data_IF_083972048193
#
_entry.id   IF_083972048193
#
_cell.length_a   1.000
_cell.length_b   1.000
_cell.length_c   1.000
_cell.angle_alpha   90.00
_cell.angle_beta   90.00
_cell.angle_gamma   90.00
#
_symmetry.space_group_name_H-M   'P 1'
#
loop_
_entity.id
_entity.type
_entity.pdbx_description
1 polymer ?
2 non-polymer ?
3 water ?
#
# COMPACT_ATOMS: atom_id res chain seq x y z
N UNK A 9 -20.79 -0.54 -1.61
CA UNK A 9 -19.37 -0.81 -1.36
C UNK A 9 -18.83 -1.90 -2.27
N UNK A 10 -17.64 -1.66 -2.84
CA UNK A 10 -17.11 -2.53 -3.89
C UNK A 10 -15.60 -2.79 -3.77
N UNK A 11 -15.18 -3.92 -4.32
CA UNK A 11 -13.78 -4.33 -4.37
C UNK A 11 -13.15 -3.77 -5.65
N UNK A 12 -12.09 -2.98 -5.49
CA UNK A 12 -11.45 -2.31 -6.62
C UNK A 12 -10.00 -2.74 -6.83
N UNK A 13 -9.64 -2.98 -8.08
CA UNK A 13 -8.28 -3.35 -8.46
C UNK A 13 -7.38 -2.12 -8.57
N UNK A 14 -6.49 -1.97 -7.60
CA UNK A 14 -5.47 -0.92 -7.63
C UNK A 14 -4.07 -1.51 -7.72
N UNK A 15 -3.14 -0.72 -8.24
CA UNK A 15 -1.75 -1.13 -8.35
C UNK A 15 -0.83 -0.06 -7.77
N UNK A 16 -0.14 -0.41 -6.69
CA UNK A 16 0.73 0.53 -5.99
C UNK A 16 2.19 0.28 -6.34
N UNK A 17 2.97 1.37 -6.51
CA UNK A 17 4.38 1.21 -6.83
C UNK A 17 5.28 1.08 -5.59
N UNK A 18 6.25 0.17 -5.67
CA UNK A 18 7.24 -0.03 -4.61
C UNK A 18 8.64 -0.20 -5.19
N UNK A 19 9.65 -0.01 -4.34
CA UNK A 19 11.02 -0.34 -4.70
C UNK A 19 11.56 -1.38 -3.71
N UNK A 20 12.01 -2.51 -4.25
CA UNK A 20 12.51 -3.63 -3.45
C UNK A 20 14.02 -3.79 -3.57
N UNK A 21 14.65 -4.22 -2.48
CA UNK A 21 16.09 -4.46 -2.47
C UNK A 21 16.55 -5.23 -1.24
N UNK A 22 17.87 -5.33 -1.07
CA UNK A 22 18.47 -6.00 0.07
C UNK A 22 19.45 -5.07 0.79
N UNK A 23 19.30 -4.97 2.11
CA UNK A 23 20.23 -4.22 2.95
C UNK A 23 21.20 -5.17 3.64
N UNK A 24 22.49 -4.82 3.63
CA UNK A 24 23.52 -5.64 4.26
C UNK A 24 23.35 -5.63 5.78
N UNK A 25 23.72 -4.52 6.41
CA UNK A 25 23.43 -4.30 7.83
C UNK A 25 22.02 -3.74 7.97
N UNK A 26 21.64 -3.34 9.18
CA UNK A 26 20.43 -2.56 9.37
C UNK A 26 20.74 -1.13 8.93
N UNK A 27 19.99 -0.64 7.95
CA UNK A 27 20.39 0.56 7.22
C UNK A 27 19.29 1.61 7.05
N UNK A 28 19.69 2.75 6.48
CA UNK A 28 18.77 3.81 6.08
C UNK A 28 18.71 3.85 4.56
N UNK A 29 17.52 3.62 4.01
CA UNK A 29 17.33 3.65 2.56
C UNK A 29 16.73 4.98 2.12
N UNK A 30 17.51 5.74 1.35
CA UNK A 30 17.10 7.04 0.85
C UNK A 30 16.75 6.95 -0.63
N UNK A 31 15.65 7.59 -1.02
CA UNK A 31 15.23 7.63 -2.42
C UNK A 31 15.24 9.07 -2.93
N UNK A 32 16.08 9.32 -3.93
CA UNK A 32 16.22 10.64 -4.54
C UNK A 32 15.57 10.66 -5.92
N UNK A 33 15.04 11.81 -6.30
CA UNK A 33 14.44 11.97 -7.63
C UNK A 33 15.38 12.77 -8.54
N UNK A 34 15.21 14.09 -8.56
CA UNK A 34 16.11 14.98 -9.27
C UNK A 34 16.92 15.77 -8.24
N UNK A 35 17.73 15.04 -7.47
CA UNK A 35 18.49 15.62 -6.36
C UNK A 35 17.68 15.70 -5.08
N UNK A 36 16.36 15.67 -5.22
CA UNK A 36 15.45 15.83 -4.09
C UNK A 36 15.13 14.51 -3.42
N UNK A 37 15.37 14.46 -2.11
CA UNK A 37 15.07 13.29 -1.30
C UNK A 37 13.57 13.19 -1.05
N UNK A 38 12.98 12.07 -1.46
CA UNK A 38 11.53 11.87 -1.35
C UNK A 38 11.16 10.83 -0.29
N UNK A 39 11.89 9.72 -0.26
CA UNK A 39 11.71 8.71 0.78
C UNK A 39 12.92 8.67 1.70
N UNK A 40 12.69 8.20 2.92
CA UNK A 40 13.74 8.00 3.91
C UNK A 40 13.21 7.05 4.99
N UNK A 41 13.68 5.81 4.95
CA UNK A 41 13.16 4.76 5.83
C UNK A 41 14.28 3.92 6.43
N UNK A 42 14.26 3.79 7.75
CA UNK A 42 15.19 2.91 8.46
C UNK A 42 14.61 1.51 8.46
N UNK A 43 15.42 0.54 8.07
CA UNK A 43 14.97 -0.85 7.89
C UNK A 43 15.87 -1.86 8.60
N UNK A 44 15.31 -3.02 9.00
CA UNK A 44 16.14 -4.14 9.44
C UNK A 44 16.96 -4.71 8.28
N UNK A 45 17.99 -5.49 8.60
CA UNK A 45 18.84 -6.14 7.59
C UNK A 45 18.05 -7.08 6.68
N UNK A 46 18.61 -7.37 5.51
CA UNK A 46 17.98 -8.25 4.53
C UNK A 46 17.05 -7.52 3.58
N UNK A 47 16.01 -8.21 3.09
CA UNK A 47 15.04 -7.67 2.13
C UNK A 47 14.22 -6.50 2.68
N UNK A 48 13.92 -5.53 1.82
CA UNK A 48 13.05 -4.41 2.18
C UNK A 48 12.10 -4.02 1.05
N UNK A 49 10.97 -3.43 1.41
CA UNK A 49 10.00 -2.95 0.44
C UNK A 49 9.51 -1.55 0.83
N UNK A 50 9.73 -0.60 -0.07
CA UNK A 50 9.43 0.80 0.20
C UNK A 50 8.15 1.27 -0.50
N UNK A 51 7.09 1.43 0.29
CA UNK A 51 5.83 1.99 -0.20
C UNK A 51 5.83 3.51 -0.03
N UNK A 52 4.80 4.17 -0.55
CA UNK A 52 4.70 5.63 -0.58
C UNK A 52 5.87 6.29 -1.34
N UNK A 53 5.59 6.66 -2.59
CA UNK A 53 6.60 7.20 -3.50
C UNK A 53 5.92 8.21 -4.43
N UNK A 54 6.72 9.01 -5.17
CA UNK A 54 6.13 9.95 -6.13
C UNK A 54 5.54 9.24 -7.35
N UNK A 58 4.37 9.46 -13.78
CA UNK A 58 5.01 9.42 -15.09
C UNK A 58 6.13 8.40 -15.16
N UNK A 59 7.25 8.80 -15.75
CA UNK A 59 8.43 7.93 -15.85
C UNK A 59 9.73 8.71 -15.66
N UNK A 60 10.84 7.99 -15.59
CA UNK A 60 12.15 8.61 -15.41
C UNK A 60 13.10 7.75 -14.61
N UNK A 61 13.83 8.39 -13.69
CA UNK A 61 14.84 7.71 -12.88
C UNK A 61 14.84 8.13 -11.42
N UNK A 62 15.04 7.16 -10.54
CA UNK A 62 15.26 7.41 -9.12
C UNK A 62 16.71 7.10 -8.76
N UNK A 63 17.17 7.64 -7.64
CA UNK A 63 18.47 7.30 -7.08
C UNK A 63 18.27 6.71 -5.69
N UNK A 64 18.77 5.50 -5.48
CA UNK A 64 18.59 4.81 -4.21
C UNK A 64 19.93 4.59 -3.51
N UNK A 65 20.10 5.23 -2.36
CA UNK A 65 21.30 5.06 -1.54
C UNK A 65 20.97 4.24 -0.31
N UNK A 66 21.71 3.15 -0.12
CA UNK A 66 21.58 2.35 1.09
C UNK A 66 22.72 2.67 2.05
N UNK A 67 22.44 3.56 3.01
CA UNK A 67 23.41 3.94 4.04
C UNK A 67 23.51 2.84 5.09
N UNK A 68 24.58 2.05 5.02
CA UNK A 68 24.77 0.94 5.94
C UNK A 68 25.37 1.41 7.27
N UNK A 69 25.32 0.54 8.28
CA UNK A 69 25.75 0.85 9.65
C UNK A 69 27.22 1.27 9.77
N UNK A 70 28.07 0.70 8.93
CA UNK A 70 29.51 0.94 8.98
C UNK A 70 29.97 2.16 8.18
N UNK A 71 29.02 2.91 7.64
CA UNK A 71 29.30 4.15 6.91
C UNK A 71 29.47 3.96 5.41
N UNK A 72 29.14 2.77 4.92
CA UNK A 72 29.22 2.47 3.48
C UNK A 72 27.91 2.78 2.78
N UNK A 73 28.01 3.36 1.58
CA UNK A 73 26.84 3.77 0.81
C UNK A 73 26.75 3.00 -0.50
N UNK A 74 25.76 2.11 -0.59
CA UNK A 74 25.47 1.41 -1.83
C UNK A 74 24.53 2.26 -2.69
N UNK A 75 25.09 2.81 -3.77
CA UNK A 75 24.36 3.75 -4.63
C UNK A 75 23.93 3.09 -5.94
N UNK A 76 22.64 3.23 -6.26
CA UNK A 76 22.06 2.65 -7.47
C UNK A 76 21.20 3.67 -8.22
N UNK A 77 21.06 3.47 -9.52
CA UNK A 77 20.07 4.19 -10.32
C UNK A 77 18.90 3.26 -10.58
N UNK A 78 17.71 3.65 -10.14
CA UNK A 78 16.51 2.84 -10.36
C UNK A 78 15.58 3.51 -11.38
N UNK A 79 15.46 2.91 -12.57
CA UNK A 79 14.54 3.41 -13.59
C UNK A 79 13.10 3.09 -13.20
N UNK A 80 12.23 4.10 -13.22
CA UNK A 80 10.82 3.88 -12.95
C UNK A 80 9.95 4.22 -14.16
N UNK A 81 8.75 3.63 -14.18
CA UNK A 81 7.80 3.82 -15.27
C UNK A 81 6.38 3.56 -14.78
N UNK A 82 5.43 4.36 -15.26
CA UNK A 82 4.02 4.13 -14.98
C UNK A 82 3.36 3.49 -16.20
N UNK A 83 2.84 2.26 -16.04
CA UNK A 83 2.21 1.55 -17.15
C UNK A 83 0.79 2.05 -17.42
N UNK A 84 0.40 2.03 -18.69
CA UNK A 84 -0.96 2.36 -19.08
C UNK A 84 -1.88 1.18 -18.77
N UNK A 85 -3.04 1.48 -18.18
CA UNK A 85 -4.01 0.45 -17.82
C UNK A 85 -5.33 0.70 -18.55
N UNK A 86 -5.91 -0.36 -19.10
CA UNK A 86 -7.17 -0.28 -19.84
C UNK A 86 -8.35 0.07 -18.93
N UNK B 9 18.49 -3.06 -6.57
CA UNK B 9 17.18 -2.50 -6.25
C UNK B 9 16.39 -2.20 -7.51
N UNK B 10 15.09 -2.48 -7.47
CA UNK B 10 14.24 -2.36 -8.65
C UNK B 10 12.86 -1.80 -8.32
N UNK B 11 12.30 -1.06 -9.27
CA UNK B 11 10.95 -0.55 -9.19
C UNK B 11 10.00 -1.64 -9.66
N UNK B 12 8.92 -1.86 -8.91
CA UNK B 12 7.88 -2.80 -9.34
C UNK B 12 6.48 -2.41 -8.87
N UNK B 13 5.47 -2.89 -9.59
CA UNK B 13 4.08 -2.58 -9.28
C UNK B 13 3.40 -3.76 -8.61
N UNK B 14 2.97 -3.56 -7.37
CA UNK B 14 2.25 -4.57 -6.62
C UNK B 14 0.75 -4.43 -6.79
N UNK B 15 0.06 -5.55 -6.95
CA UNK B 15 -1.39 -5.58 -6.89
C UNK B 15 -1.81 -5.22 -5.47
N UNK B 16 -2.44 -4.06 -5.32
CA UNK B 16 -2.84 -3.55 -4.01
C UNK B 16 -4.30 -3.13 -4.02
N UNK B 17 -5.22 -4.12 -3.98
CA UNK B 17 -6.65 -3.85 -4.08
C UNK B 17 -7.22 -3.16 -2.84
N UNK B 18 -8.34 -2.47 -3.02
CA UNK B 18 -9.00 -1.75 -1.93
C UNK B 18 -10.51 -2.00 -1.91
N UNK B 19 -11.11 -1.93 -0.72
CA UNK B 19 -12.56 -1.94 -0.59
C UNK B 19 -13.03 -0.50 -0.43
N UNK B 20 -13.81 -0.03 -1.40
CA UNK B 20 -14.31 1.34 -1.40
C UNK B 20 -15.78 1.39 -1.01
N UNK B 21 -16.18 2.53 -0.45
CA UNK B 21 -17.57 2.75 -0.05
C UNK B 21 -17.80 4.14 0.51
N UNK B 22 -19.05 4.44 0.83
CA UNK B 22 -19.43 5.72 1.42
C UNK B 22 -20.12 5.50 2.76
N UNK B 23 -19.58 6.12 3.81
CA UNK B 23 -20.19 6.11 5.13
C UNK B 23 -20.97 7.40 5.35
N UNK B 24 -22.22 7.27 5.79
CA UNK B 24 -23.09 8.43 6.02
C UNK B 24 -22.65 9.28 7.21
N UNK B 25 -22.28 8.61 8.30
CA UNK B 25 -21.78 9.28 9.50
C UNK B 25 -20.44 8.67 9.90
N UNK B 26 -19.88 9.12 11.02
CA UNK B 26 -18.63 8.57 11.54
C UNK B 26 -18.85 7.11 11.92
N UNK B 27 -18.44 6.21 11.03
CA UNK B 27 -18.83 4.81 11.08
C UNK B 27 -17.70 3.85 11.45
N UNK B 28 -18.09 2.60 11.72
CA UNK B 28 -17.15 1.49 11.87
C UNK B 28 -17.43 0.47 10.77
N UNK B 29 -16.40 0.13 10.00
CA UNK B 29 -16.54 -0.83 8.91
C UNK B 29 -15.72 -2.10 9.16
N UNK B 30 -16.43 -3.22 9.29
CA UNK B 30 -15.80 -4.52 9.52
C UNK B 30 -15.84 -5.37 8.25
N UNK B 31 -14.69 -5.91 7.86
CA UNK B 31 -14.60 -6.75 6.66
C UNK B 31 -14.17 -8.17 7.01
N UNK B 32 -15.00 -9.13 6.62
CA UNK B 32 -14.76 -10.55 6.89
C UNK B 32 -14.41 -11.29 5.59
N UNK B 33 -13.33 -12.07 5.63
CA UNK B 33 -12.98 -12.96 4.52
C UNK B 33 -13.31 -14.41 4.89
N UNK B 34 -14.58 -14.76 4.74
CA UNK B 34 -15.12 -16.08 5.11
C UNK B 34 -14.86 -16.45 6.58
N UNK B 35 -15.60 -15.81 7.48
CA UNK B 35 -15.52 -16.13 8.91
C UNK B 35 -14.49 -15.34 9.69
N UNK B 36 -13.27 -15.27 9.15
CA UNK B 36 -12.17 -14.54 9.79
C UNK B 36 -12.36 -13.03 9.65
N UNK B 37 -12.17 -12.30 10.74
CA UNK B 37 -12.21 -10.84 10.71
C UNK B 37 -10.89 -10.29 10.16
N UNK B 38 -10.98 -9.56 9.06
CA UNK B 38 -9.81 -9.11 8.30
C UNK B 38 -9.51 -7.62 8.49
N UNK B 39 -10.57 -6.82 8.61
CA UNK B 39 -10.43 -5.39 8.86
C UNK B 39 -11.53 -4.88 9.79
N UNK B 40 -11.14 -3.99 10.70
CA UNK B 40 -12.07 -3.35 11.62
C UNK B 40 -11.50 -2.01 12.08
N UNK B 41 -12.03 -0.93 11.54
CA UNK B 41 -11.54 0.42 11.84
C UNK B 41 -12.65 1.47 11.77
N UNK B 42 -12.44 2.58 12.48
CA UNK B 42 -13.36 3.70 12.47
C UNK B 42 -13.02 4.68 11.35
N UNK B 43 -14.03 5.08 10.59
CA UNK B 43 -13.86 6.02 9.48
C UNK B 43 -14.74 7.27 9.67
N UNK B 44 -14.29 8.42 9.13
CA UNK B 44 -15.14 9.62 9.14
C UNK B 44 -16.25 9.53 8.10
N UNK B 45 -17.22 10.43 8.18
CA UNK B 45 -18.31 10.50 7.21
C UNK B 45 -17.78 10.83 5.81
N UNK B 46 -18.43 10.26 4.80
CA UNK B 46 -18.01 10.43 3.41
C UNK B 46 -17.41 9.16 2.83
N UNK B 47 -16.50 9.30 1.85
CA UNK B 47 -15.89 8.13 1.21
C UNK B 47 -14.86 7.43 2.10
N UNK B 48 -14.60 6.16 1.81
CA UNK B 48 -13.54 5.42 2.50
C UNK B 48 -12.88 4.35 1.62
N UNK B 49 -11.58 4.16 1.83
CA UNK B 49 -10.82 3.08 1.21
C UNK B 49 -10.19 2.21 2.28
N UNK B 50 -10.21 0.90 2.06
CA UNK B 50 -9.58 -0.05 2.98
C UNK B 50 -8.44 -0.80 2.30
N UNK B 51 -7.21 -0.43 2.64
CA UNK B 51 -6.01 -0.96 1.97
C UNK B 51 -5.34 -2.10 2.73
N UNK B 52 -4.29 -2.67 2.12
CA UNK B 52 -3.44 -3.69 2.72
C UNK B 52 -4.19 -4.78 3.49
N UNK B 53 -5.12 -5.44 2.81
CA UNK B 53 -5.96 -6.46 3.42
C UNK B 53 -5.40 -7.87 3.21
N UNK B 54 -5.34 -8.67 4.30
CA UNK B 54 -4.91 -10.07 4.23
C UNK B 54 -5.87 -10.94 3.41
N UNK B 61 -15.75 -14.31 -1.79
CA UNK B 61 -16.64 -13.22 -1.39
C UNK B 61 -16.32 -12.69 0.01
N UNK B 62 -16.34 -11.37 0.15
CA UNK B 62 -16.13 -10.71 1.43
C UNK B 62 -17.46 -10.31 2.06
N UNK B 63 -17.47 -10.20 3.39
CA UNK B 63 -18.64 -9.70 4.12
C UNK B 63 -18.30 -8.36 4.77
N UNK B 64 -18.91 -7.29 4.26
CA UNK B 64 -18.65 -5.93 4.73
C UNK B 64 -19.83 -5.39 5.56
N UNK B 65 -19.56 -5.10 6.83
CA UNK B 65 -20.57 -4.55 7.73
C UNK B 65 -20.26 -3.09 8.03
N UNK B 66 -21.23 -2.21 7.80
CA UNK B 66 -21.09 -0.79 8.08
C UNK B 66 -22.00 -0.37 9.24
N UNK B 67 -21.40 -0.24 10.42
CA UNK B 67 -22.10 0.29 11.59
C UNK B 67 -21.95 1.80 11.58
N UNK B 68 -23.07 2.52 11.60
CA UNK B 68 -23.03 3.98 11.62
C UNK B 68 -23.37 4.57 12.99
N UNK B 69 -23.10 5.87 13.14
CA UNK B 69 -23.25 6.58 14.42
C UNK B 69 -24.63 6.45 15.06
N UNK B 70 -25.67 6.42 14.23
CA UNK B 70 -27.05 6.33 14.71
C UNK B 70 -27.47 4.91 15.13
N UNK B 71 -26.53 3.97 15.05
CA UNK B 71 -26.77 2.59 15.47
C UNK B 71 -27.29 1.66 14.39
N UNK B 72 -27.48 2.18 13.18
CA UNK B 72 -27.94 1.37 12.06
C UNK B 72 -26.77 0.65 11.38
N UNK B 73 -27.01 -0.60 11.00
CA UNK B 73 -25.98 -1.44 10.40
C UNK B 73 -26.48 -2.12 9.13
N UNK B 74 -25.65 -2.11 8.09
CA UNK B 74 -25.95 -2.82 6.85
C UNK B 74 -24.84 -3.81 6.50
N UNK B 75 -25.24 -5.01 6.11
CA UNK B 75 -24.30 -6.06 5.72
C UNK B 75 -24.34 -6.24 4.20
N UNK B 76 -23.17 -6.10 3.57
CA UNK B 76 -23.05 -6.24 2.12
C UNK B 76 -22.17 -7.43 1.77
N UNK B 77 -22.55 -8.13 0.70
CA UNK B 77 -21.72 -9.22 0.16
C UNK B 77 -20.92 -8.70 -1.03
N UNK B 78 -19.64 -8.45 -0.80
CA UNK B 78 -18.76 -7.88 -1.82
C UNK B 78 -17.87 -8.98 -2.42
N UNK B 79 -18.06 -9.28 -3.72
CA UNK B 79 -17.23 -10.28 -4.38
C UNK B 79 -15.82 -9.75 -4.66
N UNK B 80 -14.82 -10.60 -4.46
CA UNK B 80 -13.43 -10.21 -4.71
C UNK B 80 -12.72 -11.23 -5.60
N UNK B 81 -11.79 -10.74 -6.41
CA UNK B 81 -11.07 -11.59 -7.36
C UNK B 81 -9.62 -11.12 -7.52
N UNK B 82 -8.76 -12.04 -7.91
CA UNK B 82 -7.33 -11.77 -8.08
C UNK B 82 -6.91 -12.17 -9.49
N UNK B 83 -6.28 -11.24 -10.24
CA UNK B 83 -5.85 -11.53 -11.62
C UNK B 83 -4.76 -12.59 -11.68
N UNK B 84 -4.76 -13.39 -12.74
CA UNK B 84 -3.77 -14.44 -12.92
C UNK B 84 -2.55 -13.92 -13.69
N UNK B 85 -1.38 -14.13 -13.10
CA UNK B 85 -0.11 -13.70 -13.70
C UNK B 85 0.88 -14.87 -13.74
X LIG C 1 24.74 10.81 1.41
#
# INVERSE_FOLDING_TARGET
>A
MASDESMVPYYQWNFAPVVRGIARTQARVEVLRDGYTVSNELVPSGPFELANLPLGGGSGELKVIIHESDGTKQVFTVPYDTPAVALRKG
>B
MASDESMVPYYQWNFAPVVRGIARTQARVEVLRDGYTVSNELVPSGPFELANLPLGGGSGELKVIIHESDGTKQVFTVPYDTPAVALRKG
>C hetero
1 CL CL
#
